data_IF_557061422309
#
_entry.id   IF_557061422309
#
_cell.length_a   1.000
_cell.length_b   1.000
_cell.length_c   1.000
_cell.angle_alpha   90.00
_cell.angle_beta   90.00
_cell.angle_gamma   90.00
#
_symmetry.space_group_name_H-M   'P 1'
#
loop_
_entity.id
_entity.type
_entity.pdbx_description
1 polymer ?
#
# COMPACT_ATOMS: atom_id res chain seq x y z
N UNK A 1 -22.70 13.58 -12.23
CA UNK A 1 -22.65 13.74 -10.85
C UNK A 1 -22.41 12.18 -11.07
N UNK A 2 -22.51 11.60 -11.30
CA UNK A 2 -22.57 9.90 -11.11
C UNK A 2 -21.24 9.43 -11.06
N UNK A 3 -20.23 9.82 -12.29
CA UNK A 3 -18.86 9.85 -11.70
C UNK A 3 -18.47 10.10 -10.86
N UNK A 4 -18.98 11.45 -10.19
CA UNK A 4 -18.03 12.39 -8.70
C UNK A 4 -18.81 11.42 -7.78
N UNK A 5 -19.33 10.82 -7.43
CA UNK A 5 -20.26 10.25 -6.45
C UNK A 5 -19.19 8.91 -6.78
N UNK A 6 -18.90 7.93 -8.10
CA UNK A 6 -18.33 6.40 -7.97
C UNK A 6 -16.59 7.05 -7.74
N UNK A 7 -16.20 7.98 -7.81
CA UNK A 7 -14.52 8.51 -7.48
C UNK A 7 -14.83 8.75 -6.06
N UNK A 8 -15.89 9.05 -5.40
CA UNK A 8 -15.59 9.61 -3.78
C UNK A 8 -15.76 8.18 -3.28
N UNK A 9 -16.89 7.38 -3.66
CA UNK A 9 -16.88 6.26 -3.51
C UNK A 9 -15.41 5.39 -2.96
N UNK A 10 -14.94 5.45 -4.11
CA UNK A 10 -13.57 4.30 -4.54
C UNK A 10 -12.69 5.08 -3.55
N UNK A 11 -12.34 6.48 -3.29
CA UNK A 11 -11.21 7.23 -2.02
C UNK A 11 -12.20 6.66 -1.17
N UNK A 12 -12.74 6.77 -0.60
CA UNK A 12 -13.44 6.32 0.56
C UNK A 12 -13.06 5.04 0.74
N UNK A 13 -13.46 3.87 0.30
CA UNK A 13 -13.31 2.40 -0.02
C UNK A 13 -11.27 2.27 0.70
N UNK A 14 -11.15 3.15 0.05
CA UNK A 14 -9.41 2.72 -0.39
C UNK A 14 -9.02 3.11 1.01
N UNK A 15 -9.49 4.20 1.74
CA UNK A 15 -9.13 4.89 3.11
C UNK A 15 -9.23 4.20 3.81
N UNK A 16 -10.62 3.73 3.98
CA UNK A 16 -11.24 2.61 5.21
C UNK A 16 -10.55 1.28 4.80
N UNK A 17 -10.30 0.41 3.47
CA UNK A 17 -9.12 -0.38 3.86
C UNK A 17 -8.12 0.13 4.40
N UNK A 18 -7.01 0.94 4.45
CA UNK A 18 -5.91 1.65 4.70
C UNK A 18 -5.38 1.68 6.32
N UNK A 19 -7.22 2.38 7.13
CA UNK A 19 -7.15 2.53 8.52
C UNK A 19 -7.22 1.54 9.21
N UNK A 20 -8.52 -0.11 8.51
CA UNK A 20 -8.50 -1.25 8.77
C UNK A 20 -6.90 -1.38 8.99
N UNK A 21 -6.20 -1.46 7.94
CA UNK A 21 -4.98 -2.40 8.12
C UNK A 21 -3.83 -1.60 8.82
N UNK A 22 -4.31 -0.32 9.28
CA UNK A 22 -3.39 0.35 9.80
C UNK A 22 -3.96 0.39 11.65
N UNK A 23 -5.16 0.15 11.80
CA UNK A 23 -5.25 0.00 13.30
C UNK A 23 -5.23 -1.88 13.57
N UNK A 24 -5.75 -2.53 12.28
CA UNK A 24 -4.58 -3.90 13.00
C UNK A 24 -3.16 -3.91 13.22
N UNK A 25 -2.34 -3.29 12.41
CA UNK A 25 -0.62 -3.04 13.00
C UNK A 25 -0.74 -2.40 14.27
N UNK A 26 -1.61 -0.85 14.98
CA UNK A 26 -1.17 -0.32 15.41
C UNK A 26 -1.98 -0.71 16.98
N UNK A 27 -3.08 -0.85 16.21
CA UNK A 27 -4.00 -0.70 17.32
C UNK A 27 -4.58 -1.93 18.31
N UNK A 28 -4.36 -3.38 17.54
CA UNK A 28 -4.05 -4.73 17.96
C UNK A 28 -3.17 -5.32 18.37
N UNK A 29 -2.02 -4.99 17.28
CA UNK A 29 -0.39 -5.52 17.53
C UNK A 29 0.46 -4.62 18.46
N UNK A 30 -0.06 -3.22 18.39
CA UNK A 30 0.94 -2.21 19.23
C UNK A 30 2.22 -1.93 18.50
N UNK A 31 1.86 -2.43 17.10
CA UNK A 31 3.71 -2.25 16.72
C UNK A 31 3.35 -0.76 15.75
N UNK A 32 4.22 0.13 15.89
CA UNK A 32 4.47 1.30 15.02
C UNK A 32 4.84 1.09 13.30
N UNK A 33 3.97 0.91 12.65
CA UNK A 33 4.29 0.77 11.43
C UNK A 33 3.79 1.81 10.48
N UNK A 34 5.12 2.49 10.12
CA UNK A 34 5.23 3.52 9.06
C UNK A 34 5.18 3.46 7.76
N UNK A 35 5.60 1.90 7.54
CA UNK A 35 6.04 1.84 6.19
C UNK A 35 4.69 1.12 5.21
N UNK A 36 3.25 1.43 5.51
CA UNK A 36 1.85 0.87 5.53
C UNK A 36 1.85 1.77 4.68
N UNK A 37 1.90 3.20 5.00
CA UNK A 37 1.31 4.52 3.88
C UNK A 37 2.36 4.11 2.45
N UNK A 38 3.70 4.24 3.03
CA UNK A 38 4.59 3.93 1.86
C UNK A 38 3.77 3.13 1.06
N UNK A 39 3.85 1.52 1.11
CA UNK A 39 3.90 0.26 0.35
C UNK A 39 2.22 0.47 -0.26
N UNK A 40 1.23 1.08 0.83
CA UNK A 40 0.25 1.18 -0.21
C UNK A 40 0.28 2.54 -1.25
N UNK A 41 1.23 3.86 -0.98
CA UNK A 41 1.27 4.61 -2.26
C UNK A 41 1.82 3.85 -3.53
N UNK A 42 2.75 2.79 -3.06
CA UNK A 42 3.48 2.53 -4.39
C UNK A 42 2.76 1.83 -5.39
N UNK A 43 1.24 0.87 -4.43
CA UNK A 43 0.47 0.28 -5.38
C UNK A 43 -0.35 0.94 -6.04
N UNK A 44 -0.76 2.26 -5.26
CA UNK A 44 -1.57 3.22 -5.87
C UNK A 44 -1.05 3.97 -7.50
N UNK A 45 0.34 4.39 -6.94
CA UNK A 45 1.16 4.93 -8.04
C UNK A 45 1.03 4.38 -9.15
N UNK A 46 1.83 2.89 -8.91
CA UNK A 46 2.13 2.08 -10.12
C UNK A 46 0.55 1.74 -10.69
N UNK A 47 -0.23 1.29 -10.27
CA UNK A 47 -1.54 1.23 -10.88
C UNK A 47 -1.89 2.34 -11.75
N UNK A 48 -1.92 3.48 -11.41
CA UNK A 48 -2.18 4.61 -12.10
C UNK A 48 -0.97 5.10 -13.00
N UNK A 49 -0.04 5.37 -12.84
CA UNK A 49 1.04 5.02 -14.32
C UNK A 49 1.28 3.76 -14.98
N UNK A 50 0.69 2.62 -14.89
CA UNK A 50 0.49 1.85 -15.68
C UNK A 50 -0.81 2.03 -17.07
N UNK A 51 -1.97 2.18 -15.83
CA UNK A 51 -3.08 2.40 -16.90
C UNK A 51 -3.03 3.82 -17.60
N UNK A 52 -2.14 4.80 -17.16
CA UNK A 52 -1.51 5.99 -17.85
C UNK A 52 -0.65 5.47 -19.24
N UNK A 53 -0.29 4.19 -18.96
CA UNK A 53 0.87 3.77 -20.33
C UNK A 53 -0.54 3.16 -21.09
N UNK A 54 -1.60 3.05 -21.39
CA UNK A 54 -2.63 2.80 -22.33
C UNK A 54 -2.50 1.39 -22.20
N UNK A 55 -2.39 0.30 -20.69
CA UNK A 55 -2.26 -0.53 -20.31
C UNK A 55 -3.46 -0.99 -19.94
N UNK A 56 -4.57 -1.92 -20.06
CA UNK A 56 -5.91 -1.85 -19.26
C UNK A 56 -6.04 -2.40 -17.70
N UNK A 57 -6.82 -2.81 -17.41
CA UNK A 57 -7.23 -3.07 -15.91
C UNK A 57 -6.27 -4.56 -15.59
N UNK A 58 -6.39 -5.45 -15.98
CA UNK A 58 -5.41 -6.89 -15.44
C UNK A 58 -4.53 -6.38 -15.33
N UNK A 59 -3.25 -5.56 -16.64
CA UNK A 59 -2.13 -5.23 -16.27
C UNK A 59 -1.69 -4.45 -15.19
N UNK A 60 -2.52 -3.53 -15.11
CA UNK A 60 -2.85 -2.65 -13.97
C UNK A 60 -2.25 -2.97 -12.67
N UNK A 61 -3.45 -3.71 -12.64
CA UNK A 61 -3.59 -4.54 -11.48
C UNK A 61 -2.51 -5.70 -10.83
N UNK A 62 -1.92 -6.39 -12.28
CA UNK A 62 -0.99 -7.10 -11.60
C UNK A 62 0.39 -6.64 -11.18
N UNK A 63 1.03 -5.49 -11.88
CA UNK A 63 1.83 -4.62 -11.70
C UNK A 63 1.41 -3.87 -9.77
N UNK A 64 0.42 -3.76 -9.74
CA UNK A 64 0.25 -2.90 -8.62
C UNK A 64 0.20 -3.60 -7.43
N UNK A 65 0.25 -4.77 -7.35
CA UNK A 65 0.52 -6.18 -6.69
C UNK A 65 1.59 -6.62 -6.46
N UNK A 66 2.61 -6.94 -7.77
CA UNK A 66 4.21 -7.61 -7.72
C UNK A 66 4.99 -6.40 -6.90
N UNK A 67 4.81 -5.28 -8.20
CA UNK A 67 5.89 -4.34 -7.42
C UNK A 67 6.19 -3.91 -6.19
N UNK A 68 4.86 -3.41 -5.04
CA UNK A 68 4.75 -3.39 -3.83
C UNK A 68 5.32 -4.32 -3.18
N UNK A 69 4.96 -5.74 -3.68
CA UNK A 69 5.72 -7.05 -2.97
C UNK A 69 7.37 -6.99 -3.00
N UNK A 70 7.42 -6.91 -4.22
CA UNK A 70 9.12 -6.82 -4.48
C UNK A 70 9.85 -5.81 -3.38
N UNK A 71 9.34 -4.62 -3.52
CA UNK A 71 10.09 -3.10 -2.42
C UNK A 71 10.11 -3.87 -0.87
N UNK A 72 8.83 -4.63 -0.80
CA UNK A 72 8.45 -5.17 0.49
C UNK A 72 9.87 -6.40 0.95
N UNK A 73 9.88 -7.49 -0.04
CA UNK A 73 11.02 -7.77 0.07
C UNK A 73 12.65 -7.79 0.28
N UNK A 74 12.90 -6.58 -0.60
CA UNK A 74 14.08 -5.81 -0.77
C UNK A 74 14.12 -5.57 0.51
N UNK A 75 13.16 -4.73 0.97
CA UNK A 75 13.28 -3.74 2.11
C UNK A 75 13.42 -4.90 3.39
N UNK A 76 12.89 -6.00 3.49
CA UNK A 76 12.98 -7.14 4.70
C UNK A 76 14.55 -7.37 4.69
N UNK A 77 15.11 -7.60 3.48
CA UNK A 77 15.96 -8.20 3.39
C UNK A 77 17.17 -7.18 4.03
N UNK A 78 17.31 -5.41 3.66
CA UNK A 78 18.34 -4.87 4.57
C UNK A 78 17.45 -4.71 5.97
N UNK A 79 16.54 -4.91 6.35
CA UNK A 79 15.75 -4.28 7.71
C UNK A 79 15.83 -5.76 8.39
N UNK A 80 16.60 -7.08 8.14
CA UNK A 80 16.60 -8.17 9.23
C UNK A 80 17.47 -8.01 10.04
N UNK A 81 18.22 -7.02 10.31
CA UNK A 81 19.08 -7.14 11.63
C UNK A 81 18.51 -6.00 12.22
N UNK A 82 17.74 -5.26 11.96
CA UNK A 82 16.54 -4.53 12.96
C UNK A 82 15.63 -5.59 13.92
N UNK A 83 15.99 -4.78 15.39
CA UNK A 83 14.89 -5.92 16.40
C UNK A 83 13.85 -4.85 17.25
N UNK A 84 12.54 -5.24 17.07
CA UNK A 84 12.06 -4.28 18.35
C UNK A 84 10.66 -3.49 17.47
N UNK A 85 10.83 -2.21 17.68
CA UNK A 85 9.98 -0.74 17.39
C UNK A 85 10.94 0.00 16.28
N UNK A 86 12.08 -0.52 16.32
CA UNK A 86 12.88 -0.45 15.18
C UNK A 86 12.65 -0.58 13.66
N UNK A 87 12.02 -2.19 13.85
CA UNK A 87 11.73 -2.79 12.74
C UNK A 87 10.20 -2.15 11.84
N UNK A 88 9.55 -1.66 12.85
CA UNK A 88 8.38 -0.75 12.51
C UNK A 88 8.35 0.76 12.08
N UNK A 89 9.51 1.52 11.84
CA UNK A 89 9.95 2.71 11.88
C UNK A 89 10.55 2.85 10.83
N UNK A 90 11.45 1.62 10.11
CA UNK A 90 12.22 1.26 8.99
C UNK A 90 11.17 0.76 7.69
N UNK A 91 10.67 -0.35 8.51
CA UNK A 91 9.60 -1.11 7.09
C UNK A 91 8.76 -0.15 7.09
#
# INVERSE_FOLDING_TARGET
MFNYLATVLVFFIYNLLTAVAANLTIGYLGLFNLGLIAFVGIGAYSYALVTKAGLGFWPAALVAIVLPGLFVIALQLITKKLKGDYFGIAT
#
